data_IF_853965414289
#
_entry.id   IF_853965414289
#
_cell.length_a   1.000
_cell.length_b   1.000
_cell.length_c   1.000
_cell.angle_alpha   90.00
_cell.angle_beta   90.00
_cell.angle_gamma   90.00
#
_symmetry.space_group_name_H-M   'P 1'
#
loop_
_entity.id
_entity.type
_entity.pdbx_description
1 polymer ?
#
# COMPACT_ATOMS: atom_id res chain seq x y z
N UNK A 1 -8.39 -9.10 64.75
CA UNK A 1 -7.40 -9.09 64.54
C UNK A 1 -7.56 -9.32 63.08
N UNK A 2 -6.70 -9.09 61.91
CA UNK A 2 -6.92 -9.48 60.29
C UNK A 2 -6.52 -10.24 59.75
N UNK A 3 -6.92 -11.72 59.60
CA UNK A 3 -6.24 -12.39 59.22
C UNK A 3 -5.43 -12.29 57.41
N UNK A 4 -4.35 -12.26 57.74
CA UNK A 4 -3.55 -12.27 56.45
C UNK A 4 -3.61 -13.67 55.84
N UNK A 5 -4.47 -14.51 55.13
CA UNK A 5 -4.23 -15.54 54.32
C UNK A 5 -2.86 -14.97 53.21
N UNK A 6 -1.46 -15.09 53.86
CA UNK A 6 -0.79 -15.48 51.97
C UNK A 6 -1.40 -16.53 51.48
N UNK A 7 -1.01 -16.44 50.21
CA UNK A 7 -0.69 -16.92 48.68
C UNK A 7 -0.09 -18.48 48.86
N UNK A 8 -0.54 -19.11 49.19
CA UNK A 8 0.17 -21.20 49.18
C UNK A 8 0.78 -20.71 48.39
N UNK A 9 1.69 -21.74 47.73
CA UNK A 9 2.77 -21.83 46.83
C UNK A 9 2.18 -22.82 45.35
N UNK A 10 1.38 -23.90 46.21
CA UNK A 10 0.51 -25.07 45.50
C UNK A 10 -0.76 -23.63 44.62
N UNK A 11 -1.51 -23.10 45.43
CA UNK A 11 -2.23 -21.96 44.45
C UNK A 11 -2.07 -21.25 43.65
N UNK A 12 -0.61 -20.84 43.71
CA UNK A 12 0.28 -20.27 42.47
C UNK A 12 0.24 -21.49 41.45
N UNK A 13 1.06 -22.30 41.29
CA UNK A 13 1.14 -23.37 40.59
C UNK A 13 0.23 -23.97 39.73
N UNK A 14 -0.93 -23.92 40.74
CA UNK A 14 -1.98 -24.53 40.08
C UNK A 14 -2.86 -23.70 39.33
N UNK A 15 -2.48 -22.53 39.42
CA UNK A 15 -2.99 -20.82 38.61
C UNK A 15 -1.55 -20.66 37.11
N UNK A 16 -0.53 -20.91 37.21
CA UNK A 16 0.23 -21.06 35.89
C UNK A 16 -0.10 -22.39 35.44
N UNK A 17 -0.39 -23.73 35.59
CA UNK A 17 -0.90 -24.69 35.06
C UNK A 17 -2.30 -24.48 34.03
N UNK A 18 -2.96 -23.71 34.88
CA UNK A 18 -4.44 -23.08 33.79
C UNK A 18 -4.05 -22.12 33.01
N UNK A 19 -3.11 -20.95 33.33
CA UNK A 19 -2.74 -20.46 32.53
C UNK A 19 -1.74 -20.62 31.33
N UNK A 20 -0.68 -21.46 31.56
CA UNK A 20 -0.30 -22.24 30.37
C UNK A 20 -1.11 -23.44 29.27
N UNK A 21 -1.89 -23.68 29.92
CA UNK A 21 -2.99 -24.52 28.86
C UNK A 21 -4.21 -23.53 28.36
N UNK A 22 -4.10 -22.81 28.96
CA UNK A 22 -5.49 -21.29 28.05
C UNK A 22 -4.48 -20.53 26.95
N UNK A 23 -3.38 -20.69 27.06
CA UNK A 23 -2.34 -20.24 25.95
C UNK A 23 -2.10 -21.00 24.87
N UNK A 24 -2.26 -22.09 24.91
CA UNK A 24 -2.20 -23.33 23.71
C UNK A 24 -3.42 -22.96 23.02
N UNK A 25 -4.95 -22.61 23.30
CA UNK A 25 -6.02 -22.44 22.71
C UNK A 25 -5.82 -20.96 22.15
N UNK A 26 -5.42 -20.29 22.83
CA UNK A 26 -5.96 -18.84 22.50
C UNK A 26 -4.96 -18.50 21.58
N UNK A 27 -3.59 -18.50 21.60
CA UNK A 27 -2.23 -18.34 20.63
C UNK A 27 -2.93 -18.34 19.09
N UNK A 28 -3.58 -19.22 18.69
CA UNK A 28 -3.46 -19.40 17.03
C UNK A 28 -4.64 -18.60 17.07
N UNK A 29 -5.36 -18.44 17.86
CA UNK A 29 -6.46 -18.02 17.55
C UNK A 29 -6.57 -15.89 17.47
N UNK A 30 -5.66 -15.93 18.35
CA UNK A 30 -5.38 -14.02 18.03
C UNK A 30 -4.26 -13.92 17.05
N UNK A 31 -3.15 -14.64 16.59
CA UNK A 31 -2.22 -15.01 15.58
C UNK A 31 -3.16 -15.00 14.12
N UNK A 32 -4.25 -15.53 13.82
CA UNK A 32 -4.65 -15.56 13.16
C UNK A 32 -5.51 -14.23 12.59
N UNK A 33 -6.24 -13.36 13.82
CA UNK A 33 -7.06 -12.23 13.67
C UNK A 33 -5.89 -11.05 13.69
N UNK A 34 -4.80 -11.23 14.23
CA UNK A 34 -4.18 -10.10 13.52
C UNK A 34 -3.26 -10.21 12.25
N UNK A 35 -3.11 -11.06 11.85
CA UNK A 35 -2.38 -11.30 10.75
C UNK A 35 -3.43 -11.60 9.42
N UNK A 36 -4.60 -12.25 9.73
CA UNK A 36 -6.07 -11.55 8.65
C UNK A 36 -5.92 -10.15 8.54
N UNK A 37 -5.88 -9.38 9.62
CA UNK A 37 -6.42 -7.99 10.03
C UNK A 37 -4.77 -7.39 8.98
N UNK A 38 -4.04 -7.73 9.02
CA UNK A 38 -2.82 -7.38 8.40
C UNK A 38 -3.04 -7.29 6.96
N UNK A 39 -3.48 -8.22 6.35
CA UNK A 39 -3.52 -8.48 4.86
C UNK A 39 -4.39 -8.18 4.13
N UNK A 40 -5.17 -7.91 4.88
CA UNK A 40 -6.94 -7.03 4.73
C UNK A 40 -6.29 -5.34 4.53
N UNK A 41 -5.62 -4.96 5.35
CA UNK A 41 -5.08 -3.66 5.27
C UNK A 41 -3.91 -3.33 3.86
N UNK A 42 -2.92 -4.38 3.88
CA UNK A 42 -1.93 -4.37 2.64
C UNK A 42 -3.04 -4.18 1.42
N UNK A 43 -4.09 -5.13 1.70
CA UNK A 43 -4.23 -5.70 -0.05
C UNK A 43 -5.58 -4.09 -0.24
N UNK A 44 -5.85 -3.33 1.06
CA UNK A 44 -6.85 -2.22 0.83
C UNK A 44 -5.64 -0.77 0.34
N UNK A 45 -4.49 -0.57 0.74
CA UNK A 45 -3.89 -0.24 0.26
C UNK A 45 -3.03 0.06 -0.73
N UNK A 46 -2.81 -1.14 -1.20
CA UNK A 46 -2.30 -1.57 -2.89
C UNK A 46 -3.47 -1.68 -3.45
N UNK A 47 -4.80 -1.52 -3.42
CA UNK A 47 -6.07 -0.94 -4.50
C UNK A 47 -6.55 0.92 -4.17
N UNK A 48 -6.08 0.94 -3.33
CA UNK A 48 -6.07 2.53 -3.04
C UNK A 48 -5.02 3.58 -4.39
N UNK A 49 -3.68 2.44 -3.58
CA UNK A 49 -2.80 3.04 -4.92
C UNK A 49 -2.49 2.46 -6.15
N UNK A 50 -3.35 1.32 -6.92
CA UNK A 50 -3.72 1.39 -7.92
C UNK A 50 -4.88 2.21 -8.57
N UNK A 51 -5.57 2.77 -7.85
CA UNK A 51 -6.68 3.52 -8.00
C UNK A 51 -5.87 4.88 -8.77
N UNK A 52 -4.97 5.41 -7.14
CA UNK A 52 -4.54 7.10 -7.48
C UNK A 52 -3.93 6.95 -8.74
N UNK A 53 -2.81 5.61 -8.91
CA UNK A 53 -1.90 5.49 -9.76
C UNK A 53 -2.93 6.15 -11.34
N UNK A 54 -4.02 4.88 -11.51
CA UNK A 54 -4.94 5.40 -12.74
C UNK A 54 -5.44 6.66 -12.79
N UNK A 55 -5.64 7.11 -11.27
CA UNK A 55 -5.93 9.05 -11.80
C UNK A 55 -4.99 9.57 -12.25
N UNK A 56 -3.54 9.51 -11.78
CA UNK A 56 -2.46 10.20 -12.39
C UNK A 56 -1.99 9.76 -13.78
N UNK A 57 -2.31 8.47 -14.39
CA UNK A 57 -1.99 7.87 -15.76
C UNK A 57 -3.67 8.73 -16.88
N UNK A 58 -4.82 9.31 -15.97
CA UNK A 58 -5.80 9.90 -16.34
C UNK A 58 -5.24 11.60 -16.93
N UNK A 59 -4.33 12.16 -15.83
CA UNK A 59 -4.00 13.27 -15.31
C UNK A 59 -2.66 13.28 -17.08
N UNK A 60 -2.21 12.09 -17.28
CA UNK A 60 -0.92 11.91 -18.06
C UNK A 60 -2.00 12.35 -19.81
N UNK A 61 -2.94 11.41 -19.64
CA UNK A 61 -3.58 11.18 -20.82
C UNK A 61 -4.77 12.66 -21.11
N UNK A 62 -5.19 13.16 -19.99
CA UNK A 62 -6.22 14.02 -20.62
C UNK A 62 -5.24 15.59 -20.74
N UNK A 63 -4.13 16.00 -19.90
CA UNK A 63 -2.82 16.38 -20.48
C UNK A 63 -3.30 18.02 -20.41
N UNK A 64 -3.95 18.69 -19.69
CA UNK A 64 -4.66 19.90 -19.79
C UNK A 64 -3.08 21.01 -19.76
N UNK A 65 -2.25 20.56 -19.02
CA UNK A 65 -1.66 21.43 -18.43
C UNK A 65 0.15 20.60 -18.64
N UNK A 66 0.76 22.33 -19.03
CA UNK A 66 2.38 21.75 -18.77
C UNK A 66 3.01 20.94 -17.42
N UNK A 67 2.52 21.22 -16.22
CA UNK A 67 2.52 20.67 -15.10
C UNK A 67 2.73 19.46 -15.93
N UNK A 68 2.17 17.98 -15.70
CA UNK A 68 2.47 17.08 -16.15
C UNK A 68 3.24 16.54 -17.22
N UNK A 69 3.64 17.34 -18.54
CA UNK A 69 4.87 16.94 -19.06
C UNK A 69 6.22 17.31 -18.31
N UNK A 70 5.89 18.28 -17.32
CA UNK A 70 7.30 18.87 -16.14
C UNK A 70 7.67 17.91 -15.29
N UNK A 71 6.58 16.88 -15.05
CA UNK A 71 6.60 15.70 -13.98
C UNK A 71 7.34 14.80 -14.57
N UNK A 72 6.86 14.38 -15.86
CA UNK A 72 7.41 13.08 -16.54
C UNK A 72 8.46 13.10 -17.26
N UNK A 73 8.93 14.79 -17.21
CA UNK A 73 10.22 15.32 -17.85
C UNK A 73 11.55 15.22 -16.69
N UNK A 74 11.12 15.43 -16.14
CA UNK A 74 12.05 15.87 -14.71
C UNK A 74 12.03 14.79 -13.09
N UNK A 75 10.93 14.27 -13.16
CA UNK A 75 11.07 13.56 -11.98
C UNK A 75 11.10 12.27 -12.51
N UNK A 76 10.31 11.73 -13.49
CA UNK A 76 9.77 10.33 -14.44
C UNK A 76 11.16 10.05 -15.25
N UNK A 77 11.97 11.15 -15.75
CA UNK A 77 13.42 11.18 -16.48
C UNK A 77 12.74 10.61 -17.83
N UNK A 78 11.52 10.83 -18.44
CA UNK A 78 11.21 10.26 -19.67
C UNK A 78 11.14 11.77 -20.43
N UNK A 79 11.40 11.15 -21.57
CA UNK A 79 11.65 12.28 -22.93
C UNK A 79 10.73 12.81 -23.74
N UNK A 80 9.61 12.98 -22.79
CA UNK A 80 8.48 14.11 -23.31
C UNK A 80 8.48 15.34 -23.60
N UNK A 81 7.81 15.66 -24.42
CA UNK A 81 8.15 17.35 -24.41
C UNK A 81 6.76 17.82 -24.73
N UNK A 82 5.45 16.55 -25.14
CA UNK A 82 4.65 17.28 -25.59
C UNK A 82 3.55 16.31 -25.05
N UNK A 83 2.01 16.60 -25.45
CA UNK A 83 0.91 15.23 -24.88
C UNK A 83 0.65 14.49 -25.89
N UNK A 84 1.37 14.62 -27.12
CA UNK A 84 1.23 13.10 -27.84
C UNK A 84 1.97 12.14 -27.36
N UNK A 85 3.21 12.84 -26.94
CA UNK A 85 4.30 12.04 -26.75
C UNK A 85 4.29 11.56 -25.26
N UNK A 86 3.04 12.13 -24.31
CA UNK A 86 3.08 11.54 -23.05
C UNK A 86 2.01 10.50 -23.39
N UNK A 87 0.91 10.46 -24.33
CA UNK A 87 -0.11 9.39 -24.43
C UNK A 87 0.86 8.21 -25.02
N UNK A 88 1.76 8.03 -26.33
CA UNK A 88 3.13 7.20 -26.13
C UNK A 88 3.26 6.99 -25.44
N UNK A 89 4.21 7.53 -24.41
CA UNK A 89 4.75 7.10 -23.14
C UNK A 89 3.33 6.02 -22.02
N UNK A 90 2.58 6.88 -22.26
CA UNK A 90 1.41 5.94 -21.45
C UNK A 90 0.86 4.83 -22.35
N UNK A 91 1.16 4.65 -23.96
CA UNK A 91 0.64 2.89 -24.75
C UNK A 91 1.73 2.43 -24.27
N UNK A 92 3.85 2.79 -24.58
CA UNK A 92 4.52 1.83 -24.17
C UNK A 92 4.53 1.60 -22.68
N UNK A 93 3.82 1.63 -22.11
CA UNK A 93 3.67 1.94 -20.22
C UNK A 93 4.97 2.65 -19.67
N UNK A 94 4.32 3.09 -18.55
CA UNK A 94 5.35 4.35 -17.84
C UNK A 94 6.19 3.38 -16.24
N UNK A 95 7.30 3.24 -16.15
CA UNK A 95 7.01 2.98 -14.73
C UNK A 95 7.73 4.05 -14.00
N UNK A 96 7.33 4.27 -13.08
CA UNK A 96 7.81 5.25 -11.83
C UNK A 96 7.78 4.98 -10.40
N UNK A 97 8.57 5.85 -9.81
CA UNK A 97 8.58 5.65 -8.33
C UNK A 97 7.28 5.77 -7.75
N UNK A 98 6.66 5.30 -6.56
CA UNK A 98 5.86 5.53 -6.08
C UNK A 98 5.68 6.85 -5.27
N UNK A 99 6.77 7.07 -5.31
CA UNK A 99 7.38 8.71 -4.20
C UNK A 99 6.71 10.08 -5.47
N UNK A 100 6.74 9.99 -6.47
CA UNK A 100 6.11 10.74 -7.00
C UNK A 100 4.49 10.97 -6.86
N UNK A 101 3.78 10.06 -6.34
CA UNK A 101 2.09 9.60 -6.63
C UNK A 101 2.62 10.42 -4.69
N UNK A 102 3.03 10.38 -4.32
CA UNK A 102 3.21 11.25 -2.47
C UNK A 102 4.05 12.72 -2.62
N UNK A 103 4.55 12.88 -3.54
CA UNK A 103 5.06 14.17 -3.74
C UNK A 103 3.78 15.36 -4.26
N UNK A 104 3.41 14.50 -5.55
CA UNK A 104 2.00 15.42 -5.87
C UNK A 104 0.60 15.03 -5.12
N UNK A 105 0.71 14.49 -4.20
CA UNK A 105 -0.19 14.52 -3.59
C UNK A 105 -1.44 13.42 -4.19
N UNK A 106 -1.25 12.82 -4.87
CA UNK A 106 -2.07 11.43 -5.16
C UNK A 106 -2.18 10.56 -4.13
N UNK A 107 -1.64 10.23 -3.15
CA UNK A 107 -1.59 9.06 -2.29
C UNK A 107 -0.96 10.37 -0.99
N UNK A 108 -1.23 9.56 0.18
CA UNK A 108 -1.10 10.29 1.63
C UNK A 108 0.45 10.30 1.68
N UNK A 109 1.22 11.33 2.73
CA UNK A 109 2.81 10.96 2.86
C UNK A 109 2.76 10.15 3.63
N UNK A 110 2.41 9.54 4.55
CA UNK A 110 2.28 8.87 5.95
C UNK A 110 2.25 7.42 5.36
N UNK A 111 2.25 7.32 3.95
CA UNK A 111 2.20 5.62 3.36
C UNK A 111 3.77 5.34 3.36
N UNK A 112 3.98 3.89 4.23
CA UNK A 112 4.99 3.20 4.46
C UNK A 112 5.25 2.24 3.19
N UNK A 113 4.49 2.31 2.08
CA UNK A 113 4.51 1.78 0.64
C UNK A 113 5.81 2.46 -0.51
N UNK A 114 7.06 1.42 -0.33
CA UNK A 114 7.76 1.83 -1.41
C UNK A 114 7.62 0.89 -3.01
N UNK A 115 8.51 0.81 -4.20
CA UNK A 115 8.76 0.31 -4.89
C UNK A 115 8.22 0.85 -6.07
N UNK A 116 8.15 0.16 -7.75
CA UNK A 116 8.14 1.09 -8.86
C UNK A 116 6.63 0.70 -8.77
N UNK A 117 5.78 1.84 -10.13
CA UNK A 117 4.50 1.57 -10.25
C UNK A 117 4.69 1.75 -11.87
N UNK A 118 3.62 0.28 -12.66
CA UNK A 118 3.60 0.81 -13.54
C UNK A 118 2.66 0.87 -14.68
N UNK A 119 2.23 2.25 -15.08
CA UNK A 119 0.88 2.34 -15.91
C UNK A 119 0.94 2.40 -17.29
N UNK A 120 0.02 1.74 -17.59
CA UNK A 120 -0.49 1.37 -19.37
C UNK A 120 -1.56 1.82 -19.91
N UNK A 121 -1.89 2.06 -20.75
CA UNK A 121 -2.85 2.35 -21.83
C UNK A 121 -3.34 1.52 -22.91
N UNK A 122 -3.99 0.53 -22.67
CA UNK A 122 -4.05 -0.28 -24.19
C UNK A 122 -5.37 0.08 -24.42
N UNK A 123 -4.49 0.76 -25.79
CA UNK A 123 -5.69 1.56 -26.91
C UNK A 123 -5.84 2.71 -27.20
N UNK A 124 -7.07 3.34 -27.11
CA UNK A 124 -7.56 4.68 -27.33
C UNK A 124 -8.31 5.28 -26.56
N UNK A 125 -8.43 4.34 -25.75
CA UNK A 125 -9.90 5.14 -24.49
C UNK A 125 -9.13 5.07 -23.34
N UNK A 126 -9.80 6.21 -22.56
CA UNK A 126 -9.09 6.69 -21.17
C UNK A 126 -9.70 5.08 -20.11
N UNK A 127 -10.80 4.58 -20.42
CA UNK A 127 -10.97 3.47 -20.04
C UNK A 127 -9.93 2.04 -20.21
N UNK A 128 -9.37 1.82 -20.69
CA UNK A 128 -8.12 0.99 -20.69
C UNK A 128 -7.10 1.64 -20.35
N UNK A 129 -6.46 2.52 -19.24
CA UNK A 129 -5.79 2.90 -18.51
C UNK A 129 -5.38 1.50 -16.84
N UNK A 130 -4.45 1.39 -16.87
CA UNK A 130 -4.12 0.50 -16.02
C UNK A 130 -3.03 0.49 -15.12
N UNK A 131 -2.85 -0.23 -13.83
CA UNK A 131 -2.10 -0.10 -13.13
C UNK A 131 -1.57 -0.92 -12.27
N UNK A 132 -0.35 -1.22 -12.88
CA UNK A 132 0.49 -2.63 -11.38
C UNK A 132 1.55 -2.03 -10.87
N UNK A 133 1.23 -2.80 -9.69
CA UNK A 133 1.75 -2.04 -8.37
C UNK A 133 1.88 -3.85 -7.86
N UNK A 134 2.54 -4.29 -8.44
CA UNK A 134 3.00 -5.68 -7.94
C UNK A 134 4.50 -5.93 -7.40
N UNK A 135 5.06 -4.86 -8.14
CA UNK A 135 6.68 -4.41 -7.74
C UNK A 135 6.38 -3.12 -6.18
N UNK A 136 5.33 -3.28 -5.78
CA UNK A 136 4.91 -2.35 -4.38
C UNK A 136 5.19 -3.04 -3.24
N UNK A 137 5.75 -2.94 -2.37
CA UNK A 137 6.15 -3.21 -0.87
C UNK A 137 6.03 -2.29 -0.26
N UNK A 138 4.79 -3.12 0.92
CA UNK A 138 4.19 -1.71 2.45
C UNK A 138 4.83 -3.25 3.57
N UNK A 139 5.49 -2.18 4.28
CA UNK A 139 6.10 -2.65 5.19
C UNK A 139 5.78 -2.10 6.96
#
# INVERSE_FOLDING_TARGET
MKDKRGFTMVELIAVVIILGALMIIVYPSVNRILTGGRKTVDDLTKKNLEDASTIFAQDIYICEDSTIINILKNDVHLNVTNCNDAKEALQSGITFSMDILKQYEYIAKADKCSGNIIIRMNGTKMTNISADVSNVTCN
#
